data_IF_020728523904
#
_entry.id   IF_020728523904
#
_cell.length_a   1.000
_cell.length_b   1.000
_cell.length_c   1.000
_cell.angle_alpha   90.00
_cell.angle_beta   90.00
_cell.angle_gamma   90.00
#
_symmetry.space_group_name_H-M   'P 1'
#
loop_
_entity.id
_entity.type
_entity.pdbx_description
1 polymer ?
#
# COMPACT_ATOMS: atom_id res chain seq x y z
N UNK A 1 -18.86 11.30 -4.19
CA UNK A 1 -18.69 10.45 -3.24
C UNK A 1 -19.38 10.86 -1.86
N UNK A 2 -19.88 10.45 -1.34
CA UNK A 2 -20.95 10.55 0.28
C UNK A 2 -20.50 9.46 1.03
N UNK A 3 -19.57 10.24 1.88
CA UNK A 3 -19.43 9.28 3.46
C UNK A 3 -20.71 9.43 4.02
N UNK A 4 -21.62 7.85 3.62
CA UNK A 4 -22.55 7.53 3.60
C UNK A 4 -22.66 6.69 5.08
N UNK A 5 -21.75 6.40 5.46
CA UNK A 5 -21.53 5.47 7.00
C UNK A 5 -21.13 5.18 7.64
N UNK A 6 -20.55 4.86 9.15
CA UNK A 6 -19.33 4.61 10.02
C UNK A 6 -20.27 3.49 10.42
N UNK A 7 -19.24 2.20 10.86
CA UNK A 7 -19.66 1.26 11.47
C UNK A 7 -17.74 1.00 12.79
N UNK A 8 -18.51 0.46 14.15
CA UNK A 8 -17.53 0.20 15.15
C UNK A 8 -18.35 -0.85 15.68
N UNK A 9 -17.26 -1.25 16.20
CA UNK A 9 -17.43 -2.23 17.61
C UNK A 9 -18.10 -1.60 18.73
N UNK A 10 -18.08 -0.23 18.82
CA UNK A 10 -18.38 0.27 19.76
C UNK A 10 -19.31 1.13 19.18
N UNK A 11 -20.54 0.93 19.53
CA UNK A 11 -21.49 1.99 18.88
C UNK A 11 -21.03 3.58 19.01
N UNK A 12 -20.96 3.72 20.51
CA UNK A 12 -20.60 5.27 20.60
C UNK A 12 -19.55 6.20 20.23
N UNK A 13 -18.12 5.17 19.73
CA UNK A 13 -17.30 5.49 18.64
C UNK A 13 -17.60 6.01 17.91
N UNK A 14 -18.62 4.88 17.12
CA UNK A 14 -19.35 4.75 15.38
C UNK A 14 -19.71 6.54 15.68
N UNK A 15 -20.83 6.85 16.82
CA UNK A 15 -21.19 7.82 17.01
C UNK A 15 -20.84 8.93 16.81
N UNK A 16 -19.77 9.25 17.57
CA UNK A 16 -18.78 10.24 18.05
C UNK A 16 -18.54 10.71 16.57
N UNK A 17 -17.42 9.47 15.74
CA UNK A 17 -16.99 9.63 14.85
C UNK A 17 -18.04 9.91 13.87
N UNK A 18 -18.83 9.38 13.89
CA UNK A 18 -19.92 10.27 12.32
C UNK A 18 -20.51 11.63 12.77
N UNK A 19 -20.73 12.19 13.91
CA UNK A 19 -20.73 13.09 14.41
C UNK A 19 -19.73 14.04 14.20
N UNK A 20 -18.84 13.96 14.44
CA UNK A 20 -17.21 14.59 14.07
C UNK A 20 -17.14 15.10 12.49
N UNK A 21 -17.37 14.03 11.62
CA UNK A 21 -17.35 14.17 10.44
C UNK A 21 -18.18 14.31 9.34
N UNK A 22 -19.44 14.47 10.14
CA UNK A 22 -20.98 14.71 9.07
C UNK A 22 -21.19 13.69 8.67
N UNK A 23 -21.01 12.43 8.97
CA UNK A 23 -21.48 11.33 8.47
C UNK A 23 -22.65 11.34 9.05
N UNK A 24 -23.86 10.94 7.88
CA UNK A 24 -25.16 10.74 8.31
C UNK A 24 -25.84 9.48 9.03
N UNK A 25 -24.95 8.28 9.02
CA UNK A 25 -25.30 7.15 9.98
C UNK A 25 -24.61 6.91 10.47
N UNK A 26 -24.67 6.09 11.47
CA UNK A 26 -23.37 4.99 12.34
C UNK A 26 -24.10 3.81 12.61
N UNK A 27 -23.70 2.83 12.57
CA UNK A 27 -23.78 1.38 12.57
C UNK A 27 -23.14 0.55 13.94
N UNK A 28 -23.69 0.15 14.56
CA UNK A 28 -23.66 -0.44 15.80
C UNK A 28 -22.67 -1.79 15.80
N UNK A 29 -22.44 -2.45 14.49
CA UNK A 29 -22.24 -3.26 14.17
C UNK A 29 -21.19 -3.85 12.74
N UNK A 30 -21.14 -4.02 12.13
CA UNK A 30 -20.36 -4.49 10.96
C UNK A 30 -21.53 -5.03 10.28
N UNK A 31 -21.87 -6.05 10.87
CA UNK A 31 -23.18 -6.67 10.25
C UNK A 31 -24.46 -6.11 9.92
N UNK A 32 -24.60 -5.00 10.53
CA UNK A 32 -26.01 -4.10 10.44
C UNK A 32 -25.39 -3.18 9.37
N UNK A 33 -24.31 -2.75 9.29
CA UNK A 33 -23.39 -2.03 8.26
C UNK A 33 -23.89 -2.29 6.75
N UNK A 34 -23.70 -3.68 6.56
CA UNK A 34 -24.00 -4.64 5.79
C UNK A 34 -25.45 -4.99 5.43
N UNK A 35 -26.07 -5.09 5.59
CA UNK A 35 -27.22 -4.83 5.71
C UNK A 35 -28.03 -3.88 4.65
N UNK A 36 -27.50 -2.81 4.73
CA UNK A 36 -27.58 -1.46 3.62
C UNK A 36 -27.71 -1.49 2.96
N UNK A 37 -28.48 -1.32 1.92
CA UNK A 37 -28.61 -1.63 0.10
C UNK A 37 -28.40 -0.11 -0.39
N UNK A 38 -27.89 1.15 0.69
CA UNK A 38 -27.21 2.49 -0.17
C UNK A 38 -25.80 1.86 0.18
N UNK A 39 -25.19 1.07 0.83
CA UNK A 39 -23.84 1.12 0.58
C UNK A 39 -23.10 0.29 -0.49
N UNK A 40 -23.01 1.21 -1.77
CA UNK A 40 -22.08 0.64 -3.07
C UNK A 40 -20.49 0.30 -2.77
N UNK A 41 -19.55 1.10 -1.44
CA UNK A 41 -18.49 0.49 -1.52
C UNK A 41 -18.13 0.78 0.04
N UNK A 42 -17.55 -0.46 0.32
CA UNK A 42 -16.91 0.08 2.06
C UNK A 42 -15.55 -0.39 1.75
N UNK A 43 -15.21 1.04 2.98
CA UNK A 43 -13.65 1.24 3.10
C UNK A 43 -13.35 0.57 4.01
N UNK A 44 -12.12 -0.14 4.30
CA UNK A 44 -11.96 -0.95 5.70
C UNK A 44 -10.44 -0.14 6.19
N UNK A 45 -10.51 0.52 7.28
CA UNK A 45 -9.49 1.01 7.70
C UNK A 45 -9.43 0.83 9.15
N UNK A 46 -9.32 -0.96 9.53
CA UNK A 46 -9.24 -1.88 11.01
C UNK A 46 -7.31 -1.80 10.94
N UNK A 47 -6.86 -2.41 12.00
CA UNK A 47 -5.76 -3.08 11.70
C UNK A 47 -5.59 -4.36 11.05
N UNK A 48 -4.52 -4.39 10.78
CA UNK A 48 -4.00 -5.44 9.50
C UNK A 48 -4.66 -6.87 9.79
N UNK A 49 -4.02 -6.84 11.15
CA UNK A 49 -5.25 -8.57 11.58
C UNK A 49 -6.51 -8.77 11.22
N UNK A 50 -7.38 -7.70 11.16
CA UNK A 50 -8.93 -7.23 10.93
C UNK A 50 -9.42 -7.46 9.50
N UNK A 51 -8.40 -7.07 8.31
CA UNK A 51 -9.07 -6.77 6.89
C UNK A 51 -9.28 -8.13 6.33
N UNK A 52 -8.80 -9.61 6.45
CA UNK A 52 -9.05 -10.49 6.32
C UNK A 52 -10.42 -10.92 6.66
N UNK A 53 -10.75 -10.74 7.52
CA UNK A 53 -12.16 -11.29 8.32
C UNK A 53 -13.46 -9.92 7.39
N UNK A 54 -12.61 -9.11 7.82
CA UNK A 54 -13.85 -7.87 7.54
C UNK A 54 -14.01 -7.53 5.93
N UNK A 55 -13.00 -8.02 4.69
CA UNK A 55 -13.07 -7.92 3.88
C UNK A 55 -14.20 -9.52 3.50
N UNK A 56 -13.59 -10.11 3.85
CA UNK A 56 -14.66 -11.51 3.89
C UNK A 56 -15.90 -11.47 3.75
N UNK A 57 -16.07 -10.83 4.88
CA UNK A 57 -17.85 -10.43 5.39
C UNK A 57 -18.23 -9.50 4.56
N UNK A 58 -17.55 -8.57 3.93
CA UNK A 58 -17.97 -7.50 2.89
C UNK A 58 -18.55 -7.74 1.17
N UNK A 59 -17.47 -9.45 0.76
CA UNK A 59 -17.39 -9.81 0.00
C UNK A 59 -18.61 -11.03 -0.10
N UNK A 60 -18.63 -11.51 0.66
CA UNK A 60 -19.89 -12.74 1.31
C UNK A 60 -21.83 -11.91 0.81
N UNK A 61 -21.61 -10.91 1.52
CA UNK A 61 -22.64 -9.89 1.24
C UNK A 61 -22.84 -8.93 -0.04
N UNK A 62 -21.96 -9.43 -0.76
CA UNK A 62 -21.65 -8.57 -2.64
C UNK A 62 -21.66 -7.12 -2.10
N UNK A 63 -20.66 -6.35 -0.82
CA UNK A 63 -20.21 -5.14 -0.77
C UNK A 63 -18.69 -5.38 -1.22
N UNK A 64 -18.72 -4.20 -2.64
CA UNK A 64 -17.18 -3.69 -2.39
C UNK A 64 -16.45 -3.15 -1.77
N UNK A 65 -15.11 -3.40 -1.83
CA UNK A 65 -14.22 -3.03 -0.60
C UNK A 65 -12.86 -2.99 -1.13
N UNK A 66 -12.67 -1.17 -0.91
CA UNK A 66 -10.97 -0.52 -0.71
C UNK A 66 -10.65 -1.30 0.58
N UNK A 67 -9.70 -2.08 0.94
CA UNK A 67 -9.02 -2.44 1.84
C UNK A 67 -7.71 -1.61 2.11
N UNK A 68 -7.54 -1.36 3.23
CA UNK A 68 -5.67 -0.34 3.81
C UNK A 68 -4.57 -1.86 3.29
N UNK A 69 -3.71 -0.89 3.66
CA UNK A 69 -2.90 -1.80 3.08
C UNK A 69 -1.86 -2.20 4.65
N UNK A 70 -1.49 -2.83 4.94
CA UNK A 70 -1.27 -4.39 4.23
C UNK A 70 -2.43 -4.74 3.98
N UNK A 71 -2.75 -5.55 2.62
CA UNK A 71 -3.78 -6.16 2.36
C UNK A 71 -4.17 -7.12 3.20
N UNK A 72 -3.67 -7.54 3.95
CA UNK A 72 -3.80 -8.66 4.86
C UNK A 72 -2.11 -8.99 5.70
N UNK A 73 -2.99 -9.91 6.71
CA UNK A 73 -1.52 -10.41 7.83
C UNK A 73 -0.89 -11.01 6.79
N UNK A 74 -1.42 -12.04 5.88
CA UNK A 74 -0.45 -13.35 5.41
C UNK A 74 -0.81 -13.56 3.72
N UNK A 75 0.07 -14.05 2.64
CA UNK A 75 -0.28 -14.42 1.53
C UNK A 75 -1.56 -14.89 1.61
N UNK A 76 -1.53 -16.03 2.00
CA UNK A 76 -3.07 -16.76 2.43
C UNK A 76 -4.24 -16.25 2.15
N UNK A 77 -4.26 -15.94 3.43
CA UNK A 77 -5.82 -14.38 3.94
C UNK A 77 -5.61 -13.91 2.04
N UNK A 78 -5.12 -13.44 2.06
CA UNK A 78 -4.87 -12.85 0.49
C UNK A 78 -5.53 -13.14 -0.79
N UNK A 79 -5.26 -14.45 -0.17
CA UNK A 79 -5.14 -15.09 -2.16
C UNK A 79 -6.55 -15.96 -1.58
N UNK A 80 -7.42 -15.98 -0.33
CA UNK A 80 -8.72 -16.59 -0.22
C UNK A 80 -9.49 -15.55 -0.30
N UNK A 81 -9.16 -14.09 -0.04
CA UNK A 81 -10.08 -12.85 -0.33
C UNK A 81 -10.20 -12.67 -1.94
N UNK A 82 -9.03 -12.55 -2.91
CA UNK A 82 -9.00 -12.80 -4.02
C UNK A 82 -10.01 -13.48 -4.84
N UNK A 83 -9.36 -14.99 -4.55
CA UNK A 83 -10.80 -16.18 -5.57
C UNK A 83 -12.12 -15.60 -4.70
N UNK A 84 -12.43 -15.04 -3.78
CA UNK A 84 -13.81 -15.11 -2.97
C UNK A 84 -14.08 -13.91 -3.75
N UNK A 85 -13.86 -13.17 -4.11
CA UNK A 85 -14.27 -11.73 -5.09
C UNK A 85 -14.43 -12.36 -6.70
N UNK A 86 -13.43 -13.01 -7.00
CA UNK A 86 -13.54 -13.84 -8.45
C UNK A 86 -15.04 -14.55 -8.82
N UNK A 87 -15.02 -15.37 -7.45
CA UNK A 87 -16.20 -15.88 -7.18
C UNK A 87 -17.25 -15.75 -7.32
N UNK A 88 -17.77 -14.14 -6.40
CA UNK A 88 -18.75 -13.60 -5.91
C UNK A 88 -18.65 -12.64 -7.17
N UNK A 89 -17.58 -12.12 -8.53
CA UNK A 89 -18.07 -11.43 -9.48
C UNK A 89 -18.08 -9.97 -8.45
N UNK A 90 -17.52 -9.51 -7.26
CA UNK A 90 -17.31 -8.46 -6.28
C UNK A 90 -16.27 -8.08 -6.43
N UNK A 91 -16.35 -6.69 -6.44
CA UNK A 91 -15.01 -5.61 -6.86
C UNK A 91 -14.14 -5.55 -5.25
N UNK A 92 -12.89 -6.04 -4.80
CA UNK A 92 -11.98 -5.79 -4.30
C UNK A 92 -10.63 -5.05 -4.66
N UNK A 93 -10.02 -4.15 -4.21
CA UNK A 93 -8.81 -3.66 -4.10
C UNK A 93 -8.18 -2.78 -3.38
N UNK A 94 -6.67 -2.96 -2.67
CA UNK A 94 -5.87 -2.68 -1.94
C UNK A 94 -5.89 -1.19 -1.60
N UNK A 95 -5.89 -0.64 -0.82
CA UNK A 95 -5.39 0.91 -0.63
C UNK A 95 -3.92 1.07 -0.43
N UNK A 96 -3.10 0.93 -1.60
CA UNK A 96 -1.68 1.59 -1.77
C UNK A 96 -1.60 2.53 -2.49
N UNK A 97 -2.28 3.52 -1.70
CA UNK A 97 -2.63 5.15 -2.33
C UNK A 97 -1.86 5.30 -3.55
N UNK A 98 -0.70 5.16 -3.18
CA UNK A 98 0.72 5.99 -3.59
C UNK A 98 0.53 4.85 -5.16
N UNK A 99 -0.05 3.94 -5.57
CA UNK A 99 -0.16 3.43 -7.22
C UNK A 99 -1.36 4.38 -7.85
N UNK A 100 -2.17 4.83 -7.34
CA UNK A 100 -3.37 5.59 -7.31
C UNK A 100 -3.11 7.60 -8.06
N UNK A 101 -1.66 7.63 -7.70
CA UNK A 101 -1.31 8.67 -7.48
C UNK A 101 -0.95 9.18 -9.07
N UNK A 102 -1.00 10.80 -9.57
CA UNK A 102 -0.65 11.09 -11.12
C UNK A 102 0.66 11.02 -10.72
N UNK A 103 1.48 11.65 -10.45
CA UNK A 103 2.88 11.90 -9.60
C UNK A 103 3.47 10.06 -10.11
N UNK A 104 2.96 9.29 -10.12
CA UNK A 104 3.26 7.96 -9.84
C UNK A 104 3.11 6.83 -11.42
N UNK A 105 2.46 7.45 -12.09
CA UNK A 105 2.10 7.48 -13.68
C UNK A 105 3.32 8.03 -14.16
N UNK A 106 3.32 9.82 -13.91
CA UNK A 106 4.32 10.57 -14.69
C UNK A 106 5.52 9.68 -14.50
N UNK A 107 5.91 9.25 -13.20
CA UNK A 107 7.02 8.47 -12.73
C UNK A 107 7.41 7.55 -13.72
N UNK A 108 6.30 6.86 -13.97
CA UNK A 108 6.68 5.23 -15.24
C UNK A 108 7.02 6.01 -16.59
N UNK A 109 5.72 7.18 -16.92
CA UNK A 109 6.22 8.13 -18.14
C UNK A 109 7.95 8.20 -18.27
N UNK A 110 8.63 8.55 -18.17
CA UNK A 110 9.60 9.14 -17.36
C UNK A 110 10.73 8.15 -18.01
N UNK A 111 10.31 6.86 -17.04
CA UNK A 111 11.59 5.95 -16.89
C UNK A 111 10.98 5.05 -18.61
N UNK A 112 10.28 4.76 -18.76
CA UNK A 112 9.60 4.06 -20.18
C UNK A 112 10.38 5.02 -21.45
N UNK A 113 10.04 6.54 -21.29
CA UNK A 113 10.18 7.31 -22.61
C UNK A 113 11.90 7.46 -22.59
N UNK A 114 12.53 6.75 -21.56
CA UNK A 114 14.22 7.08 -21.52
C UNK A 114 14.58 8.39 -21.05
N UNK A 115 14.04 9.05 -20.36
CA UNK A 115 14.29 10.61 -19.87
C UNK A 115 15.73 10.23 -19.27
N UNK A 116 16.17 9.24 -18.39
CA UNK A 116 17.36 8.89 -17.45
C UNK A 116 18.13 8.32 -18.55
N UNK A 117 17.93 7.20 -19.63
CA UNK A 117 18.35 6.60 -19.95
C UNK A 117 17.90 4.94 -19.82
N UNK A 118 18.50 4.15 -19.88
CA UNK A 118 18.35 2.64 -18.70
C UNK A 118 18.43 2.62 -17.38
N UNK A 119 17.19 2.90 -16.88
CA UNK A 119 17.11 2.92 -15.27
C UNK A 119 17.89 1.21 -14.65
N UNK A 120 18.69 1.72 -13.81
CA UNK A 120 19.72 0.43 -13.50
C UNK A 120 19.55 0.06 -12.20
N UNK A 121 19.62 1.16 -11.24
CA UNK A 121 19.51 0.72 -9.68
C UNK A 121 18.29 2.28 -9.05
N UNK A 122 17.36 1.64 -8.11
CA UNK A 122 16.70 1.90 -7.40
C UNK A 122 16.95 2.37 -5.98
N UNK A 123 17.24 3.27 -5.19
CA UNK A 123 17.28 3.51 -3.70
C UNK A 123 15.66 4.34 -3.18
N UNK A 124 15.19 3.45 -2.51
CA UNK A 124 13.89 3.96 -1.70
C UNK A 124 14.09 3.55 -0.04
N UNK A 125 13.27 4.74 0.62
CA UNK A 125 12.91 4.73 2.00
C UNK A 125 11.81 5.30 2.40
N UNK A 126 11.21 4.41 3.38
CA UNK A 126 10.26 5.09 4.54
C UNK A 126 10.21 4.91 5.71
N UNK A 127 10.54 6.16 6.65
CA UNK A 127 10.68 5.83 8.13
C UNK A 127 9.69 7.27 8.63
N UNK A 128 9.13 6.67 9.88
CA UNK A 128 8.28 7.60 10.61
C UNK A 128 8.32 7.16 11.83
N UNK A 129 8.61 7.93 13.32
CA UNK A 129 8.98 7.59 14.85
C UNK A 129 7.38 7.09 15.17
N UNK A 130 7.24 6.04 14.56
CA UNK A 130 5.61 5.60 15.34
C UNK A 130 5.34 4.52 16.09
N UNK A 131 6.87 4.19 16.47
CA UNK A 131 6.93 2.24 17.24
C UNK A 131 6.28 2.51 18.82
N UNK A 132 5.83 3.34 19.08
CA UNK A 132 5.44 3.92 20.25
C UNK A 132 3.49 3.42 20.39
N UNK A 133 3.00 2.99 18.71
CA UNK A 133 1.61 2.69 18.64
C UNK A 133 1.30 1.08 19.28
N UNK A 134 0.73 0.78 19.94
CA UNK A 134 0.04 -0.63 20.22
C UNK A 134 0.40 -1.21 19.02
N UNK A 135 -0.38 -0.58 17.85
CA UNK A 135 -0.75 -1.76 16.75
C UNK A 135 0.31 -1.95 15.81
N UNK A 136 1.44 -1.32 16.37
CA UNK A 136 3.09 -1.53 15.48
C UNK A 136 3.94 -2.35 16.51
N UNK A 137 3.87 -3.08 17.44
CA UNK A 137 4.65 -3.36 18.37
C UNK A 137 3.37 -5.30 18.71
N UNK A 138 2.62 -4.91 18.16
CA UNK A 138 1.62 -6.28 18.82
C UNK A 138 1.93 -7.21 17.55
N UNK A 139 2.35 -8.56 17.48
CA UNK A 139 2.01 -9.39 16.74
C UNK A 139 0.86 -9.65 16.25
N UNK A 140 0.09 -9.83 17.43
CA UNK A 140 -1.49 -10.34 17.23
C UNK A 140 -2.38 -9.53 16.47
N UNK A 141 -1.73 -7.98 16.07
CA UNK A 141 -2.30 -6.69 15.40
C UNK A 141 -1.17 -6.81 14.28
N UNK A 142 -0.43 -7.88 13.81
CA UNK A 142 0.01 -8.07 12.44
C UNK A 142 0.89 -6.80 12.58
N UNK A 143 1.69 -6.29 13.28
CA UNK A 143 2.36 -5.39 13.85
C UNK A 143 4.10 -5.16 12.59
N UNK A 144 4.68 -4.31 13.21
CA UNK A 144 5.83 -4.36 12.33
C UNK A 144 5.98 -2.72 11.08
N UNK A 145 7.73 -2.86 10.60
CA UNK A 145 7.65 -1.52 9.64
C UNK A 145 7.71 -2.37 8.12
N UNK A 146 7.62 -3.83 8.30
CA UNK A 146 7.20 -3.97 7.33
C UNK A 146 6.06 -3.85 6.49
N UNK A 147 5.03 -4.70 7.17
CA UNK A 147 3.78 -4.25 6.62
C UNK A 147 3.02 -3.01 6.72
N UNK A 148 3.75 -2.08 7.39
CA UNK A 148 3.32 -0.68 7.69
C UNK A 148 3.56 0.40 6.78
N UNK A 149 5.12 0.22 6.42
CA UNK A 149 5.92 1.04 6.30
C UNK A 149 6.57 0.21 4.82
N UNK A 150 7.43 -0.60 4.85
CA UNK A 150 8.39 -1.25 3.94
C UNK A 150 6.76 -1.91 2.38
N UNK A 151 6.23 -2.12 2.87
CA UNK A 151 5.17 -2.33 1.66
C UNK A 151 5.13 -1.17 0.62
N UNK A 152 5.21 -0.33 1.05
CA UNK A 152 5.30 1.33 0.25
C UNK A 152 7.02 1.36 -0.49
N UNK A 153 8.05 0.86 -0.14
CA UNK A 153 9.43 0.61 -0.56
C UNK A 153 9.30 -0.45 -1.69
N UNK A 154 8.29 -1.48 -1.20
CA UNK A 154 8.32 -2.47 -2.10
C UNK A 154 7.34 -2.28 -3.21
N UNK A 155 6.30 -1.86 -3.13
CA UNK A 155 5.52 -1.38 -3.87
C UNK A 155 5.81 -0.46 -5.05
N UNK A 156 7.00 0.83 -4.40
CA UNK A 156 7.83 1.42 -5.35
C UNK A 156 8.73 0.97 -6.16
N UNK A 157 9.84 -0.14 -5.57
CA UNK A 157 10.64 -0.45 -6.96
C UNK A 157 9.38 -1.06 -7.68
N UNK A 158 8.56 -1.86 -7.48
CA UNK A 158 7.59 -2.88 -8.40
C UNK A 158 7.28 -1.85 -9.28
N UNK A 159 6.85 -0.72 -8.93
CA UNK A 159 6.23 0.00 -9.89
C UNK A 159 7.09 0.74 -10.85
N UNK A 160 8.44 0.42 -10.84
CA UNK A 160 9.38 1.07 -11.87
C UNK A 160 9.99 -0.22 -12.24
N UNK A 161 10.35 -1.49 -12.01
CA UNK A 161 11.47 -2.00 -12.09
C UNK A 161 10.56 -3.28 -12.49
N UNK A 162 8.89 -3.83 -12.61
CA UNK A 162 8.34 -4.83 -12.58
C UNK A 162 8.45 -5.81 -11.61
N UNK A 163 7.86 -6.98 -11.85
CA UNK A 163 7.53 -8.04 -10.88
C UNK A 163 8.80 -8.89 -10.82
N UNK A 164 9.34 -9.17 -12.15
CA UNK A 164 10.53 -10.21 -12.64
C UNK A 164 12.05 -10.27 -11.31
N UNK A 165 11.93 -10.83 -9.69
CA UNK A 165 12.66 -11.09 -8.62
C UNK A 165 13.28 -11.99 -8.76
N UNK A 166 14.88 -11.96 -9.07
CA UNK A 166 15.65 -12.81 -9.32
C UNK A 166 16.16 -13.69 -8.00
N UNK A 167 16.39 -12.38 -7.20
CA UNK A 167 17.04 -12.68 -5.79
C UNK A 167 16.99 -11.47 -4.95
N UNK A 168 16.45 -11.63 -3.60
CA UNK A 168 16.55 -11.36 -2.43
C UNK A 168 17.33 -10.94 -1.26
N UNK A 169 17.85 -10.26 -1.19
CA UNK A 169 18.74 -10.15 0.39
C UNK A 169 18.39 -9.51 1.14
N UNK A 170 18.15 -9.24 2.55
CA UNK A 170 17.60 -8.44 3.38
C UNK A 170 17.69 -8.86 4.76
N UNK A 171 17.56 -8.16 5.71
CA UNK A 171 18.11 -8.04 7.08
C UNK A 171 16.68 -6.75 7.61
N UNK A 172 16.83 -7.68 9.20
CA UNK A 172 15.85 -6.74 10.60
C UNK A 172 16.24 -6.49 11.40
N UNK A 173 15.90 -5.30 12.27
CA UNK A 173 16.32 -5.07 13.59
C UNK A 173 14.54 -5.44 14.04
N UNK A 174 14.56 -6.35 14.76
CA UNK A 174 13.38 -6.20 16.07
C UNK A 174 13.36 -5.84 17.01
N UNK A 175 11.80 -5.91 17.61
CA UNK A 175 11.46 -5.02 18.89
C UNK A 175 11.72 -6.39 19.96
N UNK A 176 11.29 -6.11 21.15
CA UNK A 176 11.38 -7.37 22.06
C UNK A 176 10.27 -8.13 22.07
N UNK A 177 8.78 -7.67 21.67
CA UNK A 177 7.60 -8.73 21.03
C UNK A 177 8.07 -9.34 19.65
N UNK A 178 8.98 -9.06 18.74
CA UNK A 178 9.33 -10.24 17.94
C UNK A 178 9.21 -9.36 16.82
N UNK A 179 7.76 -8.76 16.51
CA UNK A 179 7.98 -7.87 15.22
C UNK A 179 9.04 -6.88 14.43
N UNK A 180 9.09 -6.74 13.74
CA UNK A 180 10.36 -5.96 12.63
C UNK A 180 10.14 -4.44 13.00
N UNK A 181 11.03 -3.85 13.68
CA UNK A 181 10.91 -2.43 13.70
C UNK A 181 11.58 -1.88 13.00
N UNK A 182 12.72 -2.20 11.92
CA UNK A 182 13.30 -1.84 11.39
C UNK A 182 13.81 -3.13 10.00
N UNK A 183 14.01 -2.60 8.35
CA UNK A 183 14.44 -3.51 7.91
C UNK A 183 15.01 -2.74 6.93
N UNK A 184 16.03 -3.54 6.01
CA UNK A 184 16.71 -3.30 4.74
C UNK A 184 16.92 -4.51 3.40
N UNK A 185 16.31 -3.94 2.38
CA UNK A 185 16.18 -4.99 1.45
C UNK A 185 16.57 -4.80 0.14
N UNK A 186 17.48 -5.57 -0.33
CA UNK A 186 17.73 -5.41 -1.67
C UNK A 186 17.65 -6.71 -2.55
N UNK A 187 16.78 -6.22 -3.47
CA UNK A 187 15.85 -7.21 -4.82
C UNK A 187 17.11 -6.65 -6.09
N UNK A 188 17.48 -7.82 -6.42
CA UNK A 188 17.77 -8.30 -8.01
C UNK A 188 16.29 -8.60 -9.04
N UNK A 189 16.81 -7.87 -9.82
CA UNK A 189 15.76 -8.26 -11.20
C UNK A 189 16.30 -8.99 -12.14
N UNK A 190 15.87 -9.52 -13.19
CA UNK A 190 16.30 -10.73 -14.08
C UNK A 190 17.15 -10.09 -14.91
N UNK A 191 16.87 -8.96 -15.47
CA UNK A 191 17.68 -7.76 -16.34
C UNK A 191 18.53 -6.82 -15.63
N UNK A 192 18.98 -7.03 -14.47
CA UNK A 192 19.98 -7.08 -13.71
C UNK A 192 19.70 -5.78 -13.00
N UNK A 193 18.92 -4.75 -13.02
CA UNK A 193 18.26 -3.72 -12.08
C UNK A 193 18.55 -4.29 -10.57
N UNK A 194 18.67 -3.07 -10.13
CA UNK A 194 19.06 -3.27 -8.17
C UNK A 194 18.05 -2.44 -7.75
N UNK A 195 17.03 -3.02 -6.95
CA UNK A 195 17.04 -1.44 -5.61
C UNK A 195 16.96 -2.14 -4.15
N UNK A 196 17.59 -0.92 -3.47
CA UNK A 196 18.06 -0.87 -2.64
C UNK A 196 16.93 -0.05 -1.52
N UNK A 197 16.55 -0.84 -0.89
CA UNK A 197 15.03 -0.65 0.10
C UNK A 197 14.95 -0.42 1.25
N UNK A 198 14.59 0.43 2.43
CA UNK A 198 14.86 0.48 3.89
C UNK A 198 13.83 0.92 4.48
N UNK A 199 13.20 0.49 5.54
CA UNK A 199 11.66 1.18 6.15
C UNK A 199 11.99 0.94 7.60
N UNK A 200 11.85 2.12 8.50
CA UNK A 200 11.88 2.05 9.95
C UNK A 200 10.81 2.71 10.48
N UNK A 201 10.33 2.16 11.88
CA UNK A 201 9.38 2.53 12.75
C UNK A 201 10.18 3.67 13.92
N UNK A 202 11.30 3.70 13.91
CA UNK A 202 11.66 4.23 14.76
C UNK A 202 12.41 5.50 14.88
N UNK A 203 12.73 6.05 13.46
CA UNK A 203 13.30 7.20 12.94
C UNK A 203 12.32 7.81 11.96
N UNK A 204 12.47 9.17 11.69
CA UNK A 204 12.50 9.91 10.64
C UNK A 204 13.36 9.65 9.60
N UNK A 205 12.59 9.43 8.35
CA UNK A 205 13.80 9.55 6.93
C UNK A 205 13.55 10.68 6.12
N UNK A 206 14.10 11.08 5.00
CA UNK A 206 13.70 12.01 3.84
C UNK A 206 12.47 11.61 3.31
N UNK A 207 12.57 10.51 3.04
CA UNK A 207 11.20 9.37 2.39
C UNK A 207 11.56 9.23 1.07
N UNK A 208 12.77 9.82 0.36
CA UNK A 208 13.03 10.45 -1.07
C UNK A 208 13.18 8.54 -1.71
N UNK A 209 12.58 8.30 -2.37
CA UNK A 209 13.00 7.75 -4.28
C UNK A 209 14.16 8.36 -5.13
N UNK A 210 15.15 7.74 -5.30
CA UNK A 210 15.74 7.83 -6.36
C UNK A 210 16.16 6.77 -7.15
N UNK A 211 15.67 7.06 -8.32
CA UNK A 211 16.20 6.20 -9.67
C UNK A 211 17.13 6.20 -10.70
N UNK A 212 18.21 6.15 -10.49
CA UNK A 212 19.27 6.36 -11.52
C UNK A 212 19.35 5.33 -12.53
N UNK A 213 19.44 5.64 -13.99
CA UNK A 213 19.40 5.66 -15.19
C UNK A 213 21.27 5.46 -15.76
N UNK A 214 21.64 5.61 -17.39
CA UNK A 214 22.50 5.18 -18.06
C UNK A 214 22.55 6.84 -18.06
N UNK A 215 22.24 8.07 -18.48
CA UNK A 215 21.86 9.56 -18.65
C UNK A 215 21.47 10.36 -17.55
N UNK A 216 21.24 9.50 -16.18
CA UNK A 216 20.89 10.77 -14.91
C UNK A 216 19.60 9.65 -14.13
N UNK A 217 19.19 10.93 -13.49
CA UNK A 217 18.61 10.18 -12.81
C UNK A 217 17.56 10.98 -11.87
N UNK A 218 16.34 10.45 -11.92
CA UNK A 218 14.75 11.13 -10.88
C UNK A 218 15.12 11.52 -9.77
N UNK A 219 14.88 12.11 -8.96
CA UNK A 219 14.44 12.26 -7.42
C UNK A 219 13.32 12.54 -6.92
N UNK A 220 12.38 11.67 -6.68
CA UNK A 220 11.11 11.25 -5.86
C UNK A 220 10.98 12.21 -4.71
N UNK A 221 10.21 12.90 -4.65
CA UNK A 221 10.54 13.94 -2.51
C UNK A 221 9.15 12.84 -2.38
N UNK A 222 9.47 12.30 -1.49
CA UNK A 222 8.27 11.19 -0.44
C UNK A 222 7.76 10.06 -1.52
N UNK A 223 7.68 8.53 -1.30
CA UNK A 223 7.69 7.84 -2.28
C UNK A 223 6.21 7.25 -1.49
N UNK A 224 5.63 7.40 -0.58
CA UNK A 224 4.25 7.35 0.12
C UNK A 224 3.74 7.85 -0.40
N UNK A 225 3.36 9.79 -1.00
CA UNK A 225 2.95 10.75 -1.21
C UNK A 225 3.39 11.88 -2.17
N UNK A 226 4.39 11.23 -3.44
CA UNK A 226 5.21 11.89 -4.34
C UNK A 226 4.52 13.09 -4.38
N UNK A 227 5.20 14.26 -3.89
CA UNK A 227 5.31 15.82 -4.41
C UNK A 227 6.13 16.37 -5.58
N UNK A 228 6.90 16.23 -5.61
CA UNK A 228 8.19 16.32 -6.86
C UNK A 228 8.61 15.62 -7.13
N UNK A 229 8.88 15.23 -8.55
CA UNK A 229 10.02 14.54 -9.37
C UNK A 229 10.56 15.37 -10.03
N UNK A 230 12.16 15.50 -9.73
CA UNK A 230 12.82 16.29 -10.17
C UNK A 230 14.45 15.47 -11.33
N UNK A 231 14.56 15.88 -12.17
CA UNK A 231 15.03 15.20 -13.36
C UNK A 231 16.59 15.86 -13.01
N UNK A 232 17.49 15.03 -13.31
CA UNK A 232 18.71 15.30 -12.85
C UNK A 232 19.58 14.95 -14.08
N UNK A 233 20.30 15.43 -15.03
CA UNK A 233 21.32 14.80 -15.83
C UNK A 233 22.49 14.04 -15.47
N UNK A 234 23.02 13.43 -16.99
CA UNK A 234 24.43 12.75 -15.97
C UNK A 234 25.74 13.73 -15.97
N UNK A 235 25.24 14.97 -16.25
CA UNK A 235 26.68 16.01 -15.36
C UNK A 235 25.82 16.80 -14.29
N UNK A 236 24.81 16.49 -13.61
CA UNK A 236 25.08 16.81 -12.25
C UNK A 236 23.39 17.77 -12.45
N UNK A 237 23.76 18.85 -13.77
CA UNK A 237 22.35 19.39 -13.75
C UNK A 237 20.63 19.42 -13.71
N UNK A 238 20.31 20.05 -12.93
CA UNK A 238 18.84 19.75 -12.60
C UNK A 238 18.21 20.25 -14.17
N UNK A 239 17.26 19.33 -14.63
CA UNK A 239 16.83 19.58 -16.35
C UNK A 239 15.55 20.05 -16.37
N UNK A 240 14.70 19.29 -15.31
CA UNK A 240 13.19 19.96 -14.42
C UNK A 240 13.19 19.44 -13.42
N UNK A 241 11.76 20.15 -13.01
CA UNK A 241 10.99 19.13 -11.76
C UNK A 241 9.30 19.31 -12.24
N UNK A 242 8.80 18.32 -11.61
CA UNK A 242 7.44 18.04 -11.91
C UNK A 242 6.59 18.51 -10.28
N UNK A 243 5.98 19.12 -10.04
CA UNK A 243 5.14 19.16 -9.00
C UNK A 243 4.17 18.39 -8.88
N UNK A 244 3.39 17.80 -8.05
CA UNK A 244 2.05 17.13 -7.67
C UNK A 244 0.63 18.19 -8.30
N UNK A 245 -0.12 17.59 -8.86
CA UNK A 245 -1.16 18.70 -9.10
C UNK A 245 -2.03 18.24 -7.92
N UNK A 246 -2.69 19.93 -7.87
CA UNK A 246 -3.66 20.28 -6.43
C UNK A 246 -3.99 18.88 -6.42
N UNK A 247 -4.34 18.98 -5.15
CA UNK A 247 -4.95 17.37 -4.28
C UNK A 247 -5.34 17.89 -3.01
N UNK A 248 -6.21 17.27 -2.82
CA UNK A 248 -7.04 17.79 -1.09
C UNK A 248 -6.16 16.67 -0.81
N UNK A 249 -5.70 15.70 -0.61
CA UNK A 249 -4.65 14.85 0.44
C UNK A 249 -3.63 13.43 -0.48
N UNK A 250 -4.06 13.17 -1.21
CA UNK A 250 -3.82 12.29 -2.32
C UNK A 250 -4.73 10.68 -2.06
N UNK A 251 -5.35 10.73 -0.95
CA UNK A 251 -6.67 9.50 -0.99
C UNK A 251 -7.58 9.54 -1.65
N UNK A 252 -7.82 10.61 -2.26
CA UNK A 252 -9.00 11.11 -3.16
C UNK A 252 -8.71 10.20 -4.84
N UNK A 253 -7.59 9.52 -5.22
CA UNK A 253 -7.60 9.07 -6.53
C UNK A 253 -7.54 7.52 -6.11
N UNK A 254 -7.24 7.20 -5.31
CA UNK A 254 -8.07 5.52 -4.65
C UNK A 254 -9.32 5.57 -4.85
N UNK A 255 -10.01 6.69 -4.22
CA UNK A 255 -11.68 6.49 -3.87
C UNK A 255 -12.13 6.92 -6.03
N UNK A 256 -11.02 7.50 -6.69
CA UNK A 256 -11.79 7.41 -7.89
C UNK A 256 -11.83 6.82 -9.16
N UNK A 257 -11.01 5.70 -8.56
CA UNK A 257 -10.42 4.58 -9.02
C UNK A 257 -11.40 3.44 -8.77
N UNK A 258 -11.92 3.14 -7.73
CA UNK A 258 -12.65 2.32 -7.13
C UNK A 258 -14.54 3.18 -7.87
N UNK A 259 -14.52 3.99 -7.78
CA UNK A 259 -15.84 4.64 -9.16
C UNK A 259 -15.89 4.05 -10.33
N UNK A 260 -14.79 4.46 -10.82
CA UNK A 260 -14.40 3.95 -12.36
C UNK A 260 -14.85 2.58 -12.31
N UNK A 261 -13.96 1.83 -11.90
CA UNK A 261 -13.95 0.21 -11.63
C UNK A 261 -15.10 -0.35 -10.87
N UNK A 262 -16.32 0.32 -10.40
CA UNK A 262 -17.96 0.16 -10.00
C UNK A 262 -18.26 0.66 -11.52
N UNK A 263 -18.58 1.83 -12.32
CA UNK A 263 -19.24 1.77 -12.74
C UNK A 263 -18.90 1.24 -14.42
N UNK A 264 -17.66 0.64 -14.44
CA UNK A 264 -17.13 -0.42 -15.60
C UNK A 264 -17.57 -1.79 -15.43
N UNK A 265 -17.96 -2.39 -13.77
CA UNK A 265 -18.18 -3.30 -13.78
C UNK A 265 -17.01 -4.60 -13.22
N UNK A 266 -15.64 -3.84 -13.45
CA UNK A 266 -14.88 -4.55 -12.83
C UNK A 266 -14.30 -4.91 -11.20
N UNK A 267 -13.27 -6.34 -11.73
CA UNK A 267 -13.77 -6.89 -10.39
C UNK A 267 -12.02 -6.78 -9.31
N UNK A 268 -11.57 -5.52 -10.40
CA UNK A 268 -10.14 -5.35 -10.12
C UNK A 268 -9.57 -3.57 -10.08
N UNK A 269 -8.49 -3.22 -9.78
CA UNK A 269 -7.85 -2.29 -10.32
C UNK A 269 -6.91 -2.30 -11.17
N UNK A 270 -7.08 -1.70 -12.37
CA UNK A 270 -6.05 -1.29 -12.91
C UNK A 270 -4.70 -0.65 -12.24
N UNK A 271 -4.87 -0.05 -11.70
CA UNK A 271 -3.82 0.14 -10.58
C UNK A 271 -3.27 -0.31 -10.21
N UNK A 272 -3.85 -1.34 -9.29
CA UNK A 272 -3.54 -2.46 -8.09
C UNK A 272 -4.13 -3.84 -8.61
N UNK A 273 -3.59 -4.25 -9.14
CA UNK A 273 -4.19 -5.90 -9.88
C UNK A 273 -3.65 -6.91 -8.61
N UNK A 274 -5.21 -7.81 -8.73
CA UNK A 274 -5.24 -8.55 -7.90
C UNK A 274 -3.87 -9.34 -7.35
N UNK A 275 -3.04 -9.93 -8.82
CA UNK A 275 -1.71 -10.53 -9.08
C UNK A 275 -0.78 -9.72 -7.99
N UNK A 276 -0.72 -8.46 -8.48
CA UNK A 276 0.25 -7.70 -7.63
C UNK A 276 -0.06 -7.40 -6.45
N UNK A 277 -0.77 -7.13 -5.73
CA UNK A 277 -1.37 -7.52 -4.62
C UNK A 277 -0.84 -8.86 -3.91
N UNK A 278 -1.13 -10.13 -4.45
CA UNK A 278 -0.72 -11.06 -3.71
C UNK A 278 0.77 -11.26 -4.15
N UNK A 279 1.38 -10.95 -4.98
CA UNK A 279 2.83 -11.30 -5.04
C UNK A 279 3.73 -10.19 -3.88
N UNK A 280 3.12 -8.98 -3.62
CA UNK A 280 3.52 -8.58 -3.01
C UNK A 280 3.66 -9.16 -1.35
N UNK A 281 2.24 -9.43 -1.23
CA UNK A 281 2.16 -10.33 0.12
C UNK A 281 2.86 -11.67 0.28
N UNK A 282 3.10 -12.14 -0.92
CA UNK A 282 3.88 -13.33 -0.69
C UNK A 282 5.53 -12.93 -0.53
N UNK A 283 5.94 -11.92 -1.17
CA UNK A 283 7.32 -10.99 -0.83
C UNK A 283 7.34 -10.81 0.30
N UNK A 284 6.46 -10.33 1.46
CA UNK A 284 6.55 -9.88 2.70
C UNK A 284 6.43 -11.24 3.28
N UNK A 285 5.87 -12.79 3.15
CA UNK A 285 5.89 -13.52 3.67
C UNK A 285 7.24 -14.14 3.79
N UNK A 286 7.55 -13.67 2.13
CA UNK A 286 9.27 -14.41 2.51
C UNK A 286 9.90 -14.17 3.53
N UNK A 287 9.69 -12.20 3.43
CA UNK A 287 10.84 -11.61 4.09
C UNK A 287 10.56 -12.22 5.99
N UNK A 288 9.58 -11.76 6.24
CA UNK A 288 8.89 -12.36 7.46
C UNK A 288 9.37 -13.80 8.04
N UNK A 289 9.80 -14.65 6.93
CA UNK A 289 9.82 -16.03 7.49
C UNK A 289 11.07 -16.17 7.61
N UNK A 290 12.42 -15.80 6.63
CA UNK A 290 13.66 -15.31 6.58
C UNK A 290 13.71 -14.45 8.40
N UNK A 291 13.40 -13.64 8.70
CA UNK A 291 13.40 -12.82 10.00
C UNK A 291 13.06 -13.54 11.12
N UNK A 292 12.14 -14.46 10.87
CA UNK A 292 11.39 -15.41 12.06
C UNK A 292 10.20 -14.19 12.23
N UNK A 293 9.90 -13.24 11.85
CA UNK A 293 9.02 -12.62 12.08
C UNK A 293 7.70 -13.41 12.37
N UNK A 294 7.07 -14.05 13.33
CA UNK A 294 5.76 -14.80 13.03
C UNK A 294 4.51 -13.69 13.62
N UNK A 295 3.12 -14.06 13.26
CA UNK A 295 1.97 -13.95 13.82
C UNK A 295 1.46 -15.15 14.66
N UNK A 296 0.16 -14.82 14.75
CA UNK A 296 -0.52 -16.15 15.47
C UNK A 296 -1.38 -16.63 14.51
N UNK A 297 -1.70 -16.26 13.31
CA UNK A 297 -2.61 -16.61 12.32
C UNK A 297 -1.81 -16.33 11.20
N UNK A 298 -0.23 -17.10 11.68
CA UNK A 298 0.25 -17.65 10.00
C UNK A 298 0.69 -19.17 10.27
#
# INVERSE_FOLDING_TARGET
>A
VIAYGVASRDAERAKAFAQKWGIANSFSSYEAMLQDEHIDLVYIATPHSHHYEHAKMCLLKGKAVLCEKAFTANAAQAEELLNLARERNVFITEAIWTRYMPLSRTINEFVSNGVIGEPTMLTANLGYPIGYKERMLQPALAGGALLDLGVYTLNFASMVFGTEIEKVVSTCVKTDTGVDSQNAITLIFKDHKMAVLHSSMECMSDRQGIISGTKGHLIIENINNPQRVTVVSGDYEMLAHYNCPSQITGYEYQVYACIEALREGWIESPYMPHAETLRIMKLMDQLRKEWGVIYPFD
#
